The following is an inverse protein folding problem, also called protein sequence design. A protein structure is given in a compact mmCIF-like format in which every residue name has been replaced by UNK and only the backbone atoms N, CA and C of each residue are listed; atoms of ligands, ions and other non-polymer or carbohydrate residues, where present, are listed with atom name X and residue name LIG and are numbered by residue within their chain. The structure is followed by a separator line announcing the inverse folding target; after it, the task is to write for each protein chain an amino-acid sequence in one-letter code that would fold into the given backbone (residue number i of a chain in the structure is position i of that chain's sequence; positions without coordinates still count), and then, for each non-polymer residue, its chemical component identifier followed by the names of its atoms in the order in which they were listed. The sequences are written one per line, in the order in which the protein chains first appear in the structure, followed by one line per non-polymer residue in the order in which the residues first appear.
data_IF_823568976913
#
_entry.id   IF_823568976913
#
_cell.length_a   1.000
_cell.length_b   1.000
_cell.length_c   1.000
_cell.angle_alpha   90.00
_cell.angle_beta   90.00
_cell.angle_gamma   90.00
#
_symmetry.space_group_name_H-M   'P 1'
#
loop_
_entity.id
_entity.type
_entity.pdbx_description
1 polymer ?
#
# COMPACT_ATOMS: atom_id res chain seq x y z
N UNK A 1 -11.96 -19.73 -0.82
CA UNK A 1 -11.88 -19.12 0.87
C UNK A 1 -10.86 -17.62 0.56
N UNK A 2 -9.89 -17.98 0.66
CA UNK A 2 -8.90 -17.32 0.20
C UNK A 2 -8.55 -15.82 0.21
N UNK A 3 -8.75 -15.55 -1.07
CA UNK A 3 -9.21 -14.44 -1.88
C UNK A 3 -10.07 -12.96 -1.44
N UNK A 4 -11.28 -13.73 -1.28
CA UNK A 4 -12.24 -12.88 -0.69
C UNK A 4 -12.25 -12.28 1.08
N UNK A 5 -11.66 -13.59 1.62
CA UNK A 5 -11.43 -13.02 2.90
C UNK A 5 -10.60 -11.62 2.89
N UNK A 6 -9.50 -12.05 2.27
CA UNK A 6 -8.42 -11.11 1.98
C UNK A 6 -9.11 -9.88 1.52
N UNK A 7 -9.63 -9.88 0.72
CA UNK A 7 -10.54 -8.25 0.10
C UNK A 7 -11.23 -7.76 0.80
N UNK A 8 -12.06 -8.15 1.71
CA UNK A 8 -12.95 -8.03 2.66
C UNK A 8 -11.95 -7.21 3.94
N UNK A 9 -11.46 -7.96 4.42
CA UNK A 9 -10.34 -7.46 5.31
C UNK A 9 -9.65 -6.12 4.91
N UNK A 10 -8.80 -5.78 3.72
CA UNK A 10 -8.42 -4.99 3.02
C UNK A 10 -9.12 -3.77 2.85
N UNK A 11 -10.44 -4.16 2.85
CA UNK A 11 -11.70 -2.84 2.51
C UNK A 11 -11.73 -2.25 3.46
N UNK A 12 -11.85 -3.17 4.83
CA UNK A 12 -12.22 -3.14 6.12
C UNK A 12 -11.23 -1.94 6.62
N UNK A 13 -9.98 -2.20 6.41
CA UNK A 13 -8.36 -1.49 7.11
C UNK A 13 -7.94 -1.04 5.90
N UNK A 14 -8.90 -0.07 4.90
CA UNK A 14 -8.31 1.13 4.48
C UNK A 14 -8.15 2.21 4.76
N UNK A 15 -8.29 2.53 6.13
CA UNK A 15 -8.59 3.62 6.86
C UNK A 15 -7.27 3.72 7.81
N UNK A 16 -6.67 2.75 7.97
CA UNK A 16 -5.46 3.01 8.05
C UNK A 16 -3.89 3.19 7.35
N UNK A 17 -4.20 2.76 5.86
CA UNK A 17 -3.37 3.09 4.66
C UNK A 17 -3.93 4.01 3.28
N UNK A 18 -4.77 3.54 2.30
CA UNK A 18 -4.74 4.59 1.38
C UNK A 18 -5.20 5.68 1.33
N UNK A 19 -6.67 5.22 2.39
CA UNK A 19 -7.65 6.71 2.74
C UNK A 19 -7.01 7.32 3.42
N UNK A 20 -6.22 7.13 4.68
CA UNK A 20 -5.23 7.62 5.30
C UNK A 20 -4.50 8.64 4.65
N UNK A 21 -3.56 8.32 3.62
CA UNK A 21 -2.57 8.84 3.26
C UNK A 21 -3.40 9.86 1.87
N UNK A 22 -4.05 9.67 1.44
CA UNK A 22 -5.33 10.30 0.67
C UNK A 22 -6.12 11.59 1.11
N UNK A 23 -6.49 11.50 2.49
CA UNK A 23 -7.23 12.06 3.04
C UNK A 23 -6.29 13.23 3.31
N UNK A 24 -5.01 12.78 4.62
CA UNK A 24 -4.01 13.47 5.31
C UNK A 24 -3.08 14.92 4.09
N UNK A 25 -3.05 13.79 2.94
CA UNK A 25 -1.90 14.53 2.07
C UNK A 25 -2.98 15.23 1.30
N UNK A 26 -4.46 15.26 1.11
CA UNK A 26 -4.79 16.79 0.13
C UNK A 26 -5.31 17.60 1.09
N UNK A 27 -5.98 17.02 2.10
CA UNK A 27 -6.03 18.39 3.02
C UNK A 27 -5.17 19.10 3.63
N UNK A 28 -3.83 18.30 3.81
CA UNK A 28 -2.78 19.36 4.23
C UNK A 28 -2.60 20.66 3.29
N UNK A 29 -3.50 20.78 2.23
CA UNK A 29 -3.10 21.49 1.19
C UNK A 29 -4.74 22.13 0.89
N UNK A 30 -5.52 21.84 2.03
CA UNK A 30 -6.81 22.67 1.58
C UNK A 30 -7.69 21.32 0.14
N UNK A 31 -7.58 20.50 -0.11
CA UNK A 31 -7.99 19.72 -1.64
C UNK A 31 -9.05 18.87 -0.95
N UNK A 32 -10.18 18.73 -1.14
CA UNK A 32 -11.29 17.70 -0.81
C UNK A 32 -10.69 16.14 -1.98
N UNK A 33 -10.26 15.19 -1.51
CA UNK A 33 -10.44 14.11 -2.01
C UNK A 33 -11.72 13.03 -2.19
N UNK A 34 -11.94 12.54 -3.71
CA UNK A 34 -13.11 11.67 -3.48
C UNK A 34 -12.94 10.50 -3.82
N UNK A 35 -13.37 9.22 -3.75
CA UNK A 35 -13.15 8.16 -4.00
C UNK A 35 -14.43 7.45 -4.51
N UNK A 36 -14.67 7.61 -5.46
CA UNK A 36 -16.06 6.49 -6.31
C UNK A 36 -15.63 4.99 -6.02
N UNK A 37 -14.83 4.38 -6.32
CA UNK A 37 -14.34 2.97 -5.87
C UNK A 37 -15.08 2.24 -4.47
N UNK A 38 -15.45 3.22 -3.42
CA UNK A 38 -15.47 3.02 -2.20
C UNK A 38 -16.82 3.60 -1.60
N UNK A 39 -17.65 4.03 -3.21
CA UNK A 39 -18.94 4.02 -2.76
C UNK A 39 -19.83 3.31 -2.60
N UNK A 40 -20.85 3.12 -1.77
CA UNK A 40 -21.56 1.85 -0.25
C UNK A 40 -22.37 1.24 -1.58
N UNK A 41 -23.09 1.60 -2.38
CA UNK A 41 -23.77 1.13 -3.92
C UNK A 41 -22.85 0.01 -4.64
N UNK A 42 -22.14 0.68 -5.16
CA UNK A 42 -20.44 0.17 -5.67
C UNK A 42 -19.79 -1.01 -5.00
N UNK A 43 -19.50 -0.70 -3.40
CA UNK A 43 -18.87 -1.48 -2.75
C UNK A 43 -19.95 -3.00 -2.86
N UNK A 44 -21.15 -2.55 -2.40
CA UNK A 44 -22.21 -3.94 -2.48
C UNK A 44 -22.23 -4.64 -3.64
N UNK A 45 -22.44 -4.50 -4.55
CA UNK A 45 -22.16 -5.20 -6.06
C UNK A 45 -20.52 -5.90 -6.22
N UNK A 46 -19.96 -5.30 -5.87
CA UNK A 46 -18.12 -5.29 -5.78
C UNK A 46 -18.05 -6.43 -5.17
N UNK A 47 -18.54 -6.28 -3.74
CA UNK A 47 -18.16 -7.33 -2.57
C UNK A 47 -18.96 -8.87 -3.24
N UNK A 48 -19.70 -8.71 -3.21
CA UNK A 48 -21.30 -9.78 -3.87
C UNK A 48 -20.50 -10.53 -5.02
N UNK A 49 -20.29 -9.76 -5.97
CA UNK A 49 -19.39 -10.52 -7.04
C UNK A 49 -18.36 -11.83 -6.56
N UNK A 50 -19.07 -12.80 -7.07
CA UNK A 50 -18.10 -13.98 -6.60
C UNK A 50 -16.58 -14.02 -7.49
N UNK A 51 -16.17 -14.75 -6.09
CA UNK A 51 -14.92 -13.77 -6.25
C UNK A 51 -13.46 -14.90 -7.68
N UNK A 52 -14.37 -15.51 -8.41
CA UNK A 52 -13.76 -15.82 -9.00
C UNK A 52 -13.44 -15.25 -10.21
N UNK A 53 -14.38 -14.19 -10.38
CA UNK A 53 -14.44 -13.53 -11.64
C UNK A 53 -13.74 -11.74 -11.16
N UNK A 54 -13.09 -11.84 -10.06
CA UNK A 54 -12.31 -10.91 -9.41
C UNK A 54 -10.39 -11.79 -9.23
N UNK A 55 -10.44 -12.71 -9.65
CA UNK A 55 -9.32 -13.28 -9.51
C UNK A 55 -8.65 -12.56 -10.82
N UNK A 56 -7.23 -12.49 -10.82
CA UNK A 56 -6.38 -12.18 -12.31
C UNK A 56 -6.84 -13.34 -13.42
N UNK A 57 -6.80 -13.09 -14.73
CA UNK A 57 -7.23 -13.72 -15.95
C UNK A 57 -6.54 -13.59 -16.65
N UNK A 58 -5.63 -15.52 -17.39
CA UNK A 58 -5.16 -15.83 -18.42
C UNK A 58 -5.60 -14.57 -19.39
N UNK A 59 -4.67 -13.90 -20.11
CA UNK A 59 -5.09 -13.27 -21.90
C UNK A 59 -3.59 -12.95 -22.17
N UNK A 60 -3.77 -13.60 -23.84
CA UNK A 60 -2.45 -13.62 -24.25
C UNK A 60 -1.24 -14.04 -23.71
N UNK A 61 -1.42 -14.98 -22.95
CA UNK A 61 -0.52 -15.56 -22.22
C UNK A 61 0.21 -15.03 -20.51
N UNK A 62 -0.30 -13.91 -20.33
CA UNK A 62 -0.47 -13.57 -19.15
C UNK A 62 -1.21 -12.95 -18.24
N UNK A 63 -1.35 -13.21 -17.10
CA UNK A 63 -2.35 -12.40 -16.01
C UNK A 63 -2.85 -11.41 -15.80
N UNK A 64 -4.01 -11.03 -16.28
CA UNK A 64 -4.53 -9.47 -15.77
C UNK A 64 -5.66 -9.65 -14.76
N UNK A 65 -4.77 -8.45 -13.90
CA UNK A 65 -5.72 -8.29 -12.37
C UNK A 65 -6.47 -7.40 -12.93
N UNK A 66 -7.67 -7.07 -12.28
CA UNK A 66 -8.89 -6.42 -12.26
C UNK A 66 -9.67 -6.47 -13.86
N UNK A 67 -9.76 -7.80 -14.41
CA UNK A 67 -10.09 -7.97 -15.44
C UNK A 67 -11.33 -8.03 -15.28
N UNK A 68 -12.54 -8.23 -14.71
CA UNK A 68 -13.69 -7.81 -14.96
C UNK A 68 -14.14 -6.25 -15.04
N UNK A 69 -13.35 -5.52 -13.97
CA UNK A 69 -13.47 -3.77 -14.09
C UNK A 69 -12.81 -3.53 -15.32
N UNK A 70 -11.78 -4.12 -16.37
CA UNK A 70 -11.78 -3.52 -17.59
C UNK A 70 -12.80 -4.32 -18.61
N UNK A 71 -12.88 -5.38 -18.51
CA UNK A 71 -13.96 -5.69 -19.60
C UNK A 71 -15.34 -4.65 -19.08
N UNK A 72 -16.09 -4.66 -18.33
CA UNK A 72 -16.74 -3.13 -18.33
C UNK A 72 -16.85 -2.04 -18.47
N UNK A 73 -15.52 -1.66 -18.79
CA UNK A 73 -14.92 -0.20 -19.81
C UNK A 73 -14.29 -0.86 -21.00
N UNK A 74 -14.70 -1.84 -21.54
CA UNK A 74 -14.32 -2.03 -23.19
C UNK A 74 -15.07 -2.36 -24.07
N UNK A 75 -15.82 -0.68 -23.90
CA UNK A 75 -16.35 0.05 -24.45
C UNK A 75 -15.26 1.00 -25.43
N UNK A 76 -15.30 1.10 -26.74
CA UNK A 76 -14.18 2.31 -27.47
C UNK A 76 -14.52 3.91 -27.11
N UNK A 77 -15.14 3.79 -26.21
CA UNK A 77 -15.66 4.98 -25.94
C UNK A 77 -14.91 5.92 -24.41
N UNK A 78 -14.39 4.64 -23.44
CA UNK A 78 -14.37 5.59 -22.58
C UNK A 78 -12.56 5.62 -22.07
N UNK A 79 -11.63 4.46 -22.45
CA UNK A 79 -10.40 4.46 -22.53
C UNK A 79 -9.75 3.68 -24.09
N UNK A 80 -8.44 4.23 -24.34
CA UNK A 80 -7.49 3.88 -25.45
C UNK A 80 -7.58 2.30 -25.15
N UNK A 81 -7.65 1.55 -26.06
CA UNK A 81 -7.08 -0.28 -25.79
C UNK A 81 -5.73 -0.22 -24.77
N UNK A 82 -4.63 0.64 -25.51
CA UNK A 82 -3.64 0.55 -24.82
C UNK A 82 -3.19 0.83 -23.00
N UNK A 83 -4.24 1.60 -23.17
CA UNK A 83 -4.57 2.01 -21.42
C UNK A 83 -5.15 0.86 -20.60
N UNK A 84 -6.47 0.96 -21.58
CA UNK A 84 -7.63 -0.07 -20.76
C UNK A 84 -6.60 -1.58 -21.01
N UNK A 85 -5.78 -2.44 -21.31
CA UNK A 85 -5.19 -3.23 -20.83
C UNK A 85 -3.63 -3.07 -20.47
N UNK A 86 -3.49 -2.07 -19.78
CA UNK A 86 -1.68 -1.72 -19.31
C UNK A 86 -1.53 -2.74 -17.90
N UNK A 87 -0.28 -3.22 -18.30
CA UNK A 87 -0.25 -3.49 -17.03
C UNK A 87 0.07 -3.12 -15.31
N UNK A 88 -0.40 -3.29 -14.55
CA UNK A 88 -0.52 -2.82 -13.21
C UNK A 88 0.96 -2.34 -12.80
N UNK A 89 1.51 -1.37 -12.61
CA UNK A 89 2.66 -0.72 -11.91
C UNK A 89 2.02 -0.31 -10.76
N UNK A 90 3.45 -0.69 -9.73
CA UNK A 90 2.95 0.20 -8.25
C UNK A 90 3.19 1.51 -8.18
N UNK A 91 2.77 2.39 -7.54
CA UNK A 91 2.53 3.59 -7.24
C UNK A 91 4.65 4.46 -7.29
N UNK A 92 5.47 3.47 -6.36
CA UNK A 92 6.45 3.89 -5.96
C UNK A 92 7.26 3.48 -7.43
N UNK A 93 6.90 2.45 -8.30
CA UNK A 93 7.57 2.11 -10.09
C UNK A 93 7.49 3.52 -10.48
N UNK A 94 5.91 3.52 -10.75
CA UNK A 94 5.00 4.84 -11.63
C UNK A 94 5.55 6.19 -11.59
N UNK A 95 6.27 6.31 -9.93
CA UNK A 95 6.87 7.76 -10.13
C UNK A 95 8.35 8.53 -10.43
N UNK A 96 8.67 6.99 -10.63
CA UNK A 96 9.89 7.10 -10.80
C UNK A 96 11.07 6.46 -10.07
N UNK A 97 12.10 5.17 -10.65
CA UNK A 97 12.58 3.85 -9.58
C UNK A 97 13.88 4.94 -8.79
N UNK A 98 14.00 5.94 -9.36
CA UNK A 98 15.00 6.72 -8.82
C UNK A 98 14.71 7.45 -7.46
N UNK A 99 13.71 7.52 -7.35
CA UNK A 99 13.12 8.47 -6.20
C UNK A 99 13.10 7.43 -4.88
N UNK A 100 13.00 6.07 -4.88
CA UNK A 100 13.10 5.29 -3.44
C UNK A 100 13.96 5.10 -3.34
N UNK A 101 14.88 4.68 -4.65
CA UNK A 101 16.72 4.43 -4.07
C UNK A 101 17.45 6.13 -2.92
N UNK A 102 16.80 7.24 -3.90
CA UNK A 102 17.27 8.34 -3.66
C UNK A 102 16.89 8.59 -1.41
N UNK A 103 15.51 8.37 -1.75
CA UNK A 103 14.87 8.06 -0.52
C UNK A 103 15.79 7.60 0.49
N UNK A 104 15.69 6.13 0.39
CA UNK A 104 16.68 4.74 1.26
C UNK A 104 18.10 5.45 1.54
N UNK A 105 18.63 6.04 0.39
CA UNK A 105 20.19 6.30 0.39
C UNK A 105 20.13 7.77 1.84
N UNK A 106 18.93 8.73 0.87
CA UNK A 106 18.87 9.67 2.34
C UNK A 106 19.06 9.38 3.75
N UNK A 107 18.01 8.23 3.96
CA UNK A 107 17.82 7.81 5.00
C UNK A 107 19.11 7.35 5.81
N UNK A 108 19.88 6.21 4.93
CA UNK A 108 20.60 5.61 5.29
C UNK A 108 21.80 6.57 5.96
N UNK A 109 21.90 7.53 5.46
CA UNK A 109 22.88 8.70 6.08
C UNK A 109 22.71 9.49 7.06
N UNK A 110 21.31 9.70 7.67
CA UNK A 110 20.45 10.03 8.89
C UNK A 110 20.78 9.31 9.97
N UNK A 111 20.88 8.01 9.84
CA UNK A 111 20.96 7.30 11.31
C UNK A 111 21.80 5.97 10.70
N UNK A 112 22.59 6.47 12.22
CA UNK A 112 24.10 5.31 12.45
C UNK A 112 23.57 3.98 12.97
N UNK A 113 24.71 3.26 12.51
CA UNK A 113 24.80 1.70 13.15
C UNK A 113 24.07 1.46 13.76
N UNK A 114 25.31 2.43 15.16
CA UNK A 114 24.81 2.33 16.82
C UNK A 114 23.29 2.83 16.97
N UNK A 115 23.44 4.30 16.36
CA UNK A 115 21.64 4.50 16.52
C UNK A 115 20.63 3.09 16.20
N UNK A 116 20.56 2.87 15.10
CA UNK A 116 20.02 1.86 14.49
C UNK A 116 19.79 0.17 15.75
N UNK A 117 21.31 -0.11 16.18
CA UNK A 117 21.22 -1.35 17.12
C UNK A 117 20.49 -0.74 17.92
N UNK A 118 20.10 0.28 18.43
CA UNK A 118 19.12 0.71 19.94
C UNK A 118 17.57 0.83 19.48
N UNK A 119 17.44 0.26 18.23
CA UNK A 119 16.01 0.09 17.80
C UNK A 119 14.45 -0.32 18.75
N UNK A 120 14.92 -1.33 19.04
CA UNK A 120 14.10 -2.18 20.07
C UNK A 120 14.04 -1.78 21.40
N UNK A 121 15.15 -1.29 21.84
CA UNK A 121 15.05 -0.36 23.09
C UNK A 121 13.76 1.26 22.89
N UNK A 122 14.58 1.93 21.93
CA UNK A 122 13.88 2.92 22.12
C UNK A 122 12.91 2.86 21.48
N UNK A 123 12.21 1.55 20.20
CA UNK A 123 10.88 1.89 19.75
C UNK A 123 10.43 0.45 20.33
N UNK A 124 10.16 -0.33 21.16
CA UNK A 124 9.73 -1.34 21.40
C UNK A 124 8.37 -1.67 20.84
N UNK A 125 7.35 -1.15 20.78
CA UNK A 125 6.14 -1.44 19.73
C UNK A 125 6.50 -1.41 18.49
N UNK A 126 6.08 -1.90 17.54
CA UNK A 126 6.24 -2.08 15.84
C UNK A 126 8.15 -1.71 15.80
N UNK A 127 8.73 -2.12 16.24
CA UNK A 127 10.17 -1.83 16.19
C UNK A 127 10.67 -2.02 14.57
N UNK A 128 11.28 -0.88 14.54
CA UNK A 128 11.55 -0.57 12.40
C UNK A 128 13.02 -1.54 12.11
N UNK A 129 12.71 -2.20 10.82
CA UNK A 129 13.40 -3.11 10.36
C UNK A 129 14.19 -2.52 9.47
N UNK A 130 14.05 -1.13 9.10
CA UNK A 130 15.70 -0.78 8.18
C UNK A 130 15.55 0.16 8.50
N UNK A 131 17.02 1.08 8.69
CA UNK A 131 17.06 2.26 8.41
C UNK A 131 16.03 3.65 8.01
N UNK A 132 15.47 2.84 7.00
CA UNK A 132 14.06 4.20 6.63
C UNK A 132 12.94 4.16 7.44
N UNK A 133 12.85 2.93 7.84
CA UNK A 133 11.56 2.55 8.97
C UNK A 133 11.84 3.29 10.16
N UNK A 134 13.37 3.17 10.59
CA UNK A 134 13.98 4.28 11.36
C UNK A 134 13.74 5.50 11.79
N UNK A 135 14.89 6.15 10.47
CA UNK A 135 14.29 7.39 10.54
C UNK A 135 12.87 7.90 10.30
N UNK A 136 11.53 7.00 9.25
CA UNK A 136 9.98 7.65 9.77
C UNK A 136 9.82 7.52 11.01
N UNK A 137 9.98 6.38 11.91
CA UNK A 137 9.57 6.32 13.52
C UNK A 137 10.37 7.43 13.86
N UNK A 138 11.36 7.66 14.31
CA UNK A 138 12.06 9.01 14.76
C UNK A 138 11.41 9.98 14.69
N UNK A 139 10.86 10.65 13.49
CA UNK A 139 10.40 11.57 13.09
C UNK A 139 9.17 11.64 13.35
N UNK A 140 8.05 10.71 13.44
CA UNK A 140 6.65 10.09 14.38
C UNK A 140 6.86 10.45 15.69
N UNK A 141 7.88 10.15 15.97
CA UNK A 141 7.58 9.83 17.87
C UNK A 141 7.74 11.67 18.42
N UNK A 142 9.24 12.56 17.46
CA UNK A 142 9.28 13.80 17.43
C UNK A 142 7.93 14.30 17.69
N UNK A 143 7.05 14.34 16.49
CA UNK A 143 5.91 15.04 16.21
C UNK A 143 4.92 14.58 17.07
N UNK A 144 4.64 13.02 17.35
CA UNK A 144 3.73 12.43 18.72
C UNK A 144 4.61 11.76 19.74
N UNK A 145 4.94 12.49 20.67
CA UNK A 145 5.57 11.54 21.85
C UNK A 145 5.46 10.49 22.77
N UNK A 146 3.66 10.04 22.66
CA UNK A 146 2.80 9.64 23.23
C UNK A 146 3.04 7.97 22.46
N UNK A 147 3.50 7.02 23.39
CA UNK A 147 3.31 5.45 22.79
C UNK A 147 1.60 5.32 22.50
N UNK A 148 1.04 5.96 23.58
CA UNK A 148 -0.58 5.61 22.12
C UNK A 148 -0.77 6.15 21.00
N UNK A 149 0.16 7.21 20.62
CA UNK A 149 0.05 7.48 19.23
C UNK A 149 0.59 6.33 18.27
N UNK A 150 1.70 5.79 18.87
CA UNK A 150 2.86 4.52 18.23
C UNK A 150 1.76 3.31 17.99
N UNK A 151 0.64 3.16 18.76
CA UNK A 151 -0.39 2.12 18.83
C UNK A 151 -1.65 2.31 18.00
N UNK A 152 -1.58 3.90 17.42
CA UNK A 152 -2.51 3.84 16.43
C UNK A 152 -1.78 3.25 14.89
N UNK A 153 -0.56 2.79 14.81
CA UNK A 153 -0.11 2.88 13.56
C UNK A 153 -0.36 1.24 13.28
N UNK A 154 -1.23 0.72 12.19
CA UNK A 154 -1.38 -0.38 11.77
C UNK A 154 0.12 -1.14 10.57
N UNK A 155 0.44 -1.83 11.07
CA UNK A 155 1.91 -2.33 9.69
C UNK A 155 0.65 -3.85 9.61
N UNK A 156 0.69 -3.68 8.07
CA UNK A 156 0.29 -4.82 7.21
C UNK A 156 1.33 -5.30 6.18
N UNK A 157 1.60 -6.50 5.91
CA UNK A 157 2.90 -7.37 5.67
C UNK A 157 1.77 -7.65 4.23
N UNK A 158 2.08 -8.08 3.52
CA UNK A 158 1.62 -9.02 2.46
C UNK A 158 1.37 -10.30 2.62
N UNK A 159 1.12 -11.50 2.76
CA UNK A 159 1.01 -12.92 3.24
C UNK A 159 1.71 -13.76 2.23
N UNK A 160 1.94 -13.08 1.04
CA UNK A 160 2.94 -13.65 -0.01
C UNK A 160 4.14 -13.29 -0.19
N UNK A 161 4.80 -12.18 0.25
CA UNK A 161 6.11 -12.07 0.35
C UNK A 161 6.89 -12.46 1.35
N UNK A 162 8.49 -12.71 1.10
CA UNK A 162 9.31 -12.94 2.38
C UNK A 162 9.62 -12.49 2.99
N UNK A 163 10.03 -10.96 2.75
CA UNK A 163 10.57 -9.71 3.30
C UNK A 163 9.11 -9.39 4.02
N UNK A 164 9.74 -8.48 5.31
CA UNK A 164 9.08 -7.99 6.43
C UNK A 164 8.77 -6.40 5.81
N UNK A 165 9.32 -6.31 4.58
CA UNK A 165 8.37 -4.48 4.62
C UNK A 165 6.94 -4.30 3.78
N UNK A 166 6.53 -3.63 4.62
CA UNK A 166 5.34 -3.24 4.53
C UNK A 166 5.24 -2.57 2.95
N UNK A 167 6.22 -2.06 2.52
CA UNK A 167 5.82 -1.11 0.91
C UNK A 167 5.40 -1.76 0.13
N UNK A 168 5.19 -3.06 0.07
CA UNK A 168 4.85 -3.75 -0.96
C UNK A 168 5.93 -4.02 -2.58
N UNK A 169 7.34 -3.55 -2.05
CA UNK A 169 7.88 -3.18 -3.26
C UNK A 169 8.25 -4.67 -3.58
N UNK A 170 8.98 -4.70 -5.46
CA UNK A 170 8.71 -6.03 -5.82
C UNK A 170 10.10 -6.81 -5.08
N UNK A 171 9.98 -7.60 -4.19
CA UNK A 171 10.98 -7.94 -4.13
C UNK A 171 11.92 -8.87 -5.05
N UNK A 172 13.03 -8.51 -5.32
CA UNK A 172 13.99 -9.60 -5.80
C UNK A 172 14.11 -10.33 -5.77
N UNK A 173 14.29 -11.40 -6.02
CA UNK A 173 14.45 -13.34 -6.20
C UNK A 173 14.13 -14.03 -5.44
N UNK A 174 13.26 -14.72 -5.31
CA UNK A 174 12.65 -16.00 -5.04
C UNK A 174 11.51 -16.23 -5.22
N UNK A 175 10.37 -16.53 -6.16
CA UNK A 175 9.49 -17.15 -6.36
C UNK A 175 9.32 -18.49 -5.69
N UNK A 176 8.29 -18.86 -4.43
CA UNK A 176 8.06 -19.80 -3.82
C UNK A 176 6.92 -20.35 -4.92
N UNK A 177 6.95 -21.51 -5.78
CA UNK A 177 5.93 -21.77 -6.59
C UNK A 177 4.64 -21.83 -5.73
N UNK A 178 3.66 -21.66 -5.37
CA UNK A 178 2.42 -21.87 -5.18
C UNK A 178 1.74 -20.87 -6.10
N UNK A 179 0.78 -21.61 -6.85
CA UNK A 179 -0.05 -21.13 -8.05
C UNK A 179 -1.43 -20.22 -7.74
N UNK A 180 -1.20 -19.49 -7.41
CA UNK A 180 -2.48 -17.88 -7.41
C UNK A 180 -1.74 -16.63 -7.68
N UNK A 181 -1.68 -16.25 -8.92
CA UNK A 181 -2.01 -14.71 -9.48
C UNK A 181 -1.80 -14.00 -8.13
N UNK A 182 -0.56 -13.63 -8.15
CA UNK A 182 -0.22 -12.18 -7.28
C UNK A 182 -1.36 -10.87 -7.18
N UNK A 183 -2.10 -10.60 -6.37
CA UNK A 183 -2.62 -9.45 -5.96
C UNK A 183 -2.13 -8.04 -5.34
N UNK A 184 -1.48 -7.42 -6.23
CA UNK A 184 -0.48 -6.41 -5.93
C UNK A 184 -1.38 -5.36 -5.10
N UNK A 185 -1.17 -4.69 -4.26
CA UNK A 185 -1.45 -3.73 -3.29
C UNK A 185 -0.25 -3.12 -2.64
N UNK A 186 -0.61 -1.70 -2.64
CA UNK A 186 0.25 -0.80 -2.07
C UNK A 186 0.37 -0.31 -0.64
N UNK A 187 1.52 0.23 0.15
CA UNK A 187 1.64 1.24 1.16
C UNK A 187 2.51 1.94 1.22
N UNK A 188 2.59 3.09 1.56
CA UNK A 188 3.74 4.28 2.19
C UNK A 188 2.84 5.06 2.61
N UNK A 189 3.29 5.98 3.67
CA UNK A 189 3.08 7.46 4.36
C UNK A 189 1.51 7.74 4.63
N UNK A 190 1.99 7.53 6.63
CA UNK A 190 0.58 8.61 7.28
C UNK A 190 1.04 9.41 8.21
N UNK A 191 1.14 10.56 8.24
CA UNK A 191 1.28 11.94 8.92
C UNK A 191 0.11 13.20 8.95
N UNK A 192 -0.56 13.79 9.78
CA UNK A 192 -1.01 14.57 10.33
C UNK A 192 -1.05 14.57 12.18
N UNK A 193 -0.91 15.76 12.56
CA UNK A 193 -0.41 16.14 13.61
C UNK A 193 -2.50 16.61 14.22
N UNK A 194 -2.63 15.78 15.39
CA UNK A 194 -4.14 16.95 16.15
C UNK A 194 -3.89 18.27 15.91
N UNK A 195 -4.93 18.48 15.08
CA UNK A 195 -4.83 20.34 15.32
C UNK A 195 -5.32 20.39 16.68
N UNK A 196 -5.04 21.31 17.38
CA UNK A 196 -5.73 22.00 18.60
C UNK A 196 -6.65 23.34 17.88
N UNK A 197 -8.34 22.88 17.63
CA UNK A 197 -8.65 24.02 18.18
C UNK A 197 -9.85 23.43 19.65
#
# INVERSE_FOLDING_TARGET
MIFLKETVDRVIHLYTADCLRADKSTMAHSVEVRVPFLDKEFLDVAILTAPRFKRPHAMNGRDVEKYILRKAFDADTYLPHEILWRQKEQFSDGVGYSWIDELMAYCEKQISDEEFSKAAELFPHNTPASKEAFYMRKTFHELFPSDNAAKTVRRWIPKWQQNQDPSGKEASSVVVPIPVSTCRAILYFNWSRPFSV
#
